data_IF_095320870840
#
_entry.id   IF_095320870840
#
_cell.length_a   1.000
_cell.length_b   1.000
_cell.length_c   1.000
_cell.angle_alpha   90.00
_cell.angle_beta   90.00
_cell.angle_gamma   90.00
#
_symmetry.space_group_name_H-M   'P 1'
#
loop_
_entity.id
_entity.type
_entity.pdbx_description
1 polymer ?
#
# COMPACT_ATOMS: atom_id res chain seq x y z
N UNK A 1 -7.75 16.63 -20.40
CA UNK A 1 -7.12 16.08 -21.55
C UNK A 1 -5.35 15.64 -20.69
N UNK A 2 -4.75 15.72 -20.20
CA UNK A 2 -3.48 16.13 -20.30
C UNK A 2 -3.05 14.43 -19.35
N UNK A 3 -4.29 13.69 -18.62
CA UNK A 3 -4.07 12.68 -17.72
C UNK A 3 -4.39 10.78 -18.41
N UNK A 4 -4.94 11.16 -19.24
CA UNK A 4 -5.29 9.80 -19.96
C UNK A 4 -3.80 9.00 -20.63
N UNK A 5 -2.84 10.05 -20.73
CA UNK A 5 -1.64 9.46 -21.32
C UNK A 5 -0.33 8.73 -20.40
N UNK A 6 -1.17 9.64 -18.92
CA UNK A 6 -0.03 9.72 -18.07
C UNK A 6 -0.36 7.93 -17.25
N UNK A 7 1.02 7.22 -16.46
CA UNK A 7 0.43 5.94 -15.90
C UNK A 7 0.96 6.45 -14.16
N UNK A 8 -0.08 5.76 -13.43
CA UNK A 8 0.28 6.24 -12.13
C UNK A 8 0.69 5.42 -11.14
N UNK A 9 1.96 5.05 -10.79
CA UNK A 9 2.48 4.01 -9.77
C UNK A 9 2.52 4.20 -8.08
N UNK A 10 1.23 3.65 -7.46
CA UNK A 10 1.56 3.72 -6.24
C UNK A 10 2.54 2.99 -5.67
N UNK A 11 3.38 3.28 -4.70
CA UNK A 11 4.34 3.08 -3.28
C UNK A 11 4.39 2.71 -2.36
N UNK A 12 3.85 1.65 -1.83
CA UNK A 12 3.62 1.36 -0.57
C UNK A 12 4.85 0.76 0.30
N UNK A 13 6.02 1.80 1.02
CA UNK A 13 6.96 1.91 1.95
C UNK A 13 6.54 0.69 3.28
N UNK A 14 6.72 -0.48 3.10
CA UNK A 14 6.61 -1.65 4.11
C UNK A 14 7.81 -1.72 4.85
N UNK A 15 8.91 -1.17 5.27
CA UNK A 15 10.02 -0.88 6.05
C UNK A 15 9.81 -1.89 7.19
N UNK A 16 10.76 -2.74 7.46
CA UNK A 16 10.58 -3.59 8.38
C UNK A 16 11.16 -3.36 10.07
N UNK A 17 11.89 -2.43 9.93
CA UNK A 17 12.40 -1.46 11.28
C UNK A 17 11.35 -0.26 12.09
N UNK A 18 10.20 -0.87 12.23
CA UNK A 18 9.87 -0.27 13.34
C UNK A 18 9.91 -0.21 14.52
N UNK A 19 10.58 1.17 15.01
CA UNK A 19 10.94 1.46 16.19
C UNK A 19 9.84 0.94 17.45
N UNK A 20 8.99 1.98 17.45
CA UNK A 20 7.58 1.86 18.27
C UNK A 20 6.71 0.35 18.23
N UNK A 21 6.39 0.15 16.96
CA UNK A 21 5.74 -0.95 16.87
C UNK A 21 6.42 -2.22 15.94
N UNK A 22 7.50 -3.05 16.43
CA UNK A 22 8.44 -4.26 15.87
C UNK A 22 7.06 -4.87 15.20
N UNK A 23 7.73 -5.14 13.65
CA UNK A 23 6.70 -5.93 12.45
C UNK A 23 5.12 -5.20 12.43
N UNK A 24 4.99 -4.18 12.57
CA UNK A 24 3.68 -3.41 12.24
C UNK A 24 2.57 -3.81 10.57
N UNK A 25 3.79 -4.36 10.02
CA UNK A 25 2.75 -4.18 8.61
C UNK A 25 2.44 -5.94 8.54
N UNK A 26 3.06 -6.55 9.34
CA UNK A 26 2.58 -8.00 9.51
C UNK A 26 1.64 -8.17 10.75
N UNK A 27 1.61 -7.34 11.59
CA UNK A 27 0.53 -7.73 12.63
C UNK A 27 -1.05 -7.04 12.33
N UNK A 28 -1.88 -8.48 12.93
CA UNK A 28 -2.80 -8.18 12.70
C UNK A 28 -3.89 -6.89 13.10
N UNK A 29 -4.96 -6.52 12.29
CA UNK A 29 -5.26 -4.88 12.54
C UNK A 29 -7.41 -5.21 12.02
N UNK A 30 -8.04 -5.78 12.86
CA UNK A 30 -9.40 -5.99 12.58
C UNK A 30 -9.22 -7.44 11.30
N UNK A 31 -8.85 -8.69 12.01
CA UNK A 31 -8.92 -10.07 11.30
C UNK A 31 -7.28 -9.94 10.10
N UNK A 32 -7.42 -8.83 9.83
CA UNK A 32 -6.19 -8.90 8.35
C UNK A 32 -4.86 -8.13 9.05
N UNK A 33 -3.45 -8.69 8.18
CA UNK A 33 -2.48 -7.78 8.74
C UNK A 33 -2.20 -6.24 8.36
N UNK A 34 -1.64 -5.42 8.95
CA UNK A 34 -2.01 -4.14 8.69
C UNK A 34 -1.51 -3.45 7.31
N UNK A 35 -0.35 -3.90 7.10
CA UNK A 35 -0.28 -3.56 5.72
C UNK A 35 -1.47 -4.06 4.39
N UNK A 36 -2.37 -5.07 4.58
CA UNK A 36 -3.11 -5.51 3.76
C UNK A 36 -4.08 -4.66 3.34
N UNK A 37 -4.75 -4.00 4.56
CA UNK A 37 -5.57 -2.74 4.43
C UNK A 37 -5.03 -1.30 3.16
N UNK A 38 -3.66 -1.02 3.49
CA UNK A 38 -3.20 -0.29 2.81
C UNK A 38 -3.13 -0.65 0.81
N UNK A 39 -2.44 -1.77 0.92
CA UNK A 39 -2.68 -2.95 -0.42
C UNK A 39 -4.24 -2.78 -0.98
N UNK A 40 -5.04 -3.25 -0.36
CA UNK A 40 -6.65 -3.46 -0.58
C UNK A 40 -7.46 -2.25 -1.41
N UNK A 41 -6.70 -1.27 -0.33
CA UNK A 41 -7.43 0.72 -1.05
C UNK A 41 -6.31 0.79 -2.17
N UNK A 42 -5.29 0.70 -2.30
CA UNK A 42 -5.00 0.94 -3.54
C UNK A 42 -4.94 -0.03 -4.78
N UNK A 43 -5.51 -1.38 -5.06
CA UNK A 43 -6.07 -2.52 -5.52
C UNK A 43 -7.27 -1.59 -6.23
N UNK A 44 -8.08 -1.20 -5.22
CA UNK A 44 -9.82 -0.77 -5.67
C UNK A 44 -9.64 0.75 -5.78
N UNK A 45 -8.47 1.63 -5.86
CA UNK A 45 -8.15 2.81 -6.84
C UNK A 45 -8.39 2.51 -8.14
N UNK A 46 -9.66 3.62 -8.68
CA UNK A 46 -9.58 3.88 -9.72
C UNK A 46 -8.67 4.63 -10.44
N UNK A 47 -7.64 5.12 -9.67
CA UNK A 47 -6.43 6.29 -10.43
C UNK A 47 -5.36 5.79 -9.94
N UNK A 48 -4.68 4.61 -9.51
CA UNK A 48 -3.68 3.48 -9.97
C UNK A 48 -3.48 2.73 -10.74
N UNK A 49 -2.82 2.75 -11.48
CA UNK A 49 -2.52 1.51 -12.72
C UNK A 49 -1.75 0.47 -12.38
N UNK A 50 -1.11 0.70 -11.27
CA UNK A 50 -0.18 -0.39 -10.48
C UNK A 50 -0.15 0.02 -9.02
N UNK A 51 0.12 -0.72 -8.24
CA UNK A 51 0.94 -1.14 -6.70
C UNK A 51 2.54 -1.69 -6.58
N UNK A 52 2.76 -1.30 -5.84
CA UNK A 52 4.35 -1.61 -5.85
C UNK A 52 4.60 -1.68 -4.06
N UNK A 53 4.91 -2.53 -3.60
CA UNK A 53 5.24 -2.48 -1.80
C UNK A 53 6.88 -3.43 -1.84
N UNK A 54 7.67 -2.35 -0.87
CA UNK A 54 8.80 -1.95 -1.04
C UNK A 54 9.43 -2.26 0.25
#
# INVERSE_FOLDING_TARGET
MGYLEKHFLGIIPARGGSKRLPSKNIRPLAGKPLLTWTIEAALQSRFLDAAMVS
#
